data_IF_786701576102
#
_entry.id   IF_786701576102
#
_cell.length_a   1.000
_cell.length_b   1.000
_cell.length_c   1.000
_cell.angle_alpha   90.00
_cell.angle_beta   90.00
_cell.angle_gamma   90.00
#
_symmetry.space_group_name_H-M   'P 1'
#
loop_
_entity.id
_entity.type
_entity.pdbx_description
1 polymer ?
#
# COMPACT_ATOMS: atom_id res chain seq x y z
N UNK A 1 14.46 -20.57 -4.44
CA UNK A 1 14.75 -19.33 -4.79
C UNK A 1 14.61 -18.84 -6.59
N UNK A 2 15.99 -18.61 -6.71
CA UNK A 2 16.35 -18.59 -8.30
C UNK A 2 15.30 -18.97 -9.77
N UNK A 3 14.53 -20.10 -9.49
CA UNK A 3 14.09 -20.97 -10.31
C UNK A 3 12.48 -19.76 -10.15
N UNK A 4 12.02 -19.77 -9.20
CA UNK A 4 10.72 -19.11 -8.80
C UNK A 4 10.70 -17.76 -9.16
N UNK A 5 11.82 -16.46 -8.70
CA UNK A 5 12.09 -15.55 -9.13
C UNK A 5 12.03 -15.38 -10.73
N UNK A 6 12.74 -16.18 -11.79
CA UNK A 6 12.79 -16.46 -13.22
C UNK A 6 11.19 -16.90 -13.72
N UNK A 7 10.72 -17.47 -13.28
CA UNK A 7 9.08 -18.16 -13.35
C UNK A 7 8.22 -17.08 -13.36
N UNK A 8 8.73 -15.98 -12.31
CA UNK A 8 7.54 -14.82 -12.40
C UNK A 8 8.05 -14.06 -13.16
N UNK A 9 9.67 -13.54 -13.36
CA UNK A 9 9.86 -12.80 -14.61
C UNK A 9 8.95 -13.32 -16.00
N UNK A 10 9.44 -14.53 -16.03
CA UNK A 10 8.90 -14.96 -17.50
C UNK A 10 7.32 -14.84 -17.67
N UNK A 11 6.88 -14.83 -16.42
CA UNK A 11 5.11 -14.73 -16.81
C UNK A 11 4.71 -13.33 -17.00
N UNK A 12 4.79 -12.31 -16.11
CA UNK A 12 5.29 -10.69 -16.66
C UNK A 12 5.28 -10.72 -18.01
N UNK A 13 6.52 -11.37 -18.14
CA UNK A 13 7.11 -10.77 -19.89
C UNK A 13 6.08 -11.02 -20.53
N UNK A 14 5.38 -13.06 -20.24
CA UNK A 14 4.49 -13.31 -21.46
C UNK A 14 2.98 -12.48 -21.61
N UNK A 15 2.74 -11.84 -20.34
CA UNK A 15 1.53 -11.17 -20.12
C UNK A 15 1.67 -9.73 -20.72
N UNK A 16 3.06 -9.52 -20.58
CA UNK A 16 3.31 -7.85 -21.82
C UNK A 16 3.28 -8.39 -22.86
N UNK A 17 3.85 -9.62 -23.50
CA UNK A 17 3.73 -9.79 -25.10
C UNK A 17 2.58 -9.78 -25.58
N UNK A 18 1.62 -10.57 -24.71
CA UNK A 18 0.14 -10.53 -24.83
C UNK A 18 -0.41 -9.35 -25.17
N UNK A 19 0.37 -8.14 -24.56
CA UNK A 19 -0.05 -6.21 -24.70
C UNK A 19 -1.12 -5.85 -23.56
N UNK A 20 -0.90 -6.81 -22.43
CA UNK A 20 -1.45 -6.55 -20.89
C UNK A 20 -0.47 -5.62 -19.92
N UNK A 21 -0.89 -4.61 -18.84
CA UNK A 21 -0.02 -4.82 -18.20
C UNK A 21 -0.45 -5.13 -16.65
N UNK A 22 0.55 -5.43 -15.84
CA UNK A 22 0.55 -6.18 -14.83
C UNK A 22 0.23 -5.06 -13.28
N UNK A 23 -0.51 -5.35 -12.71
CA UNK A 23 -1.34 -4.54 -11.57
C UNK A 23 -0.77 -5.82 -10.21
N UNK A 24 0.29 -5.51 -9.23
CA UNK A 24 0.62 -5.82 -8.21
C UNK A 24 -0.40 -5.62 -6.91
N UNK A 25 -1.70 -6.59 -6.58
CA UNK A 25 -2.17 -6.36 -5.45
C UNK A 25 -1.54 -6.52 -4.07
N UNK A 26 -1.36 -5.57 -3.41
CA UNK A 26 -0.22 -5.39 -2.01
C UNK A 26 -0.78 -4.88 -0.90
N UNK A 27 -0.44 -5.76 0.05
CA UNK A 27 -0.83 -5.71 1.55
C UNK A 27 0.46 -5.23 2.25
N UNK A 28 0.03 -3.89 2.27
CA UNK A 28 1.41 -2.94 3.09
C UNK A 28 0.78 -2.49 4.85
N UNK A 29 -0.64 -3.06 4.72
CA UNK A 29 -1.18 -1.94 6.47
C UNK A 29 -1.38 -2.90 6.88
N UNK A 30 -0.96 -4.52 6.81
CA UNK A 30 -0.49 -5.29 8.13
C UNK A 30 0.03 -6.18 7.77
N UNK A 31 0.62 -6.86 9.03
CA UNK A 31 1.84 -8.27 8.88
C UNK A 31 0.75 -9.36 9.34
N UNK A 32 0.87 -10.96 8.29
CA UNK A 32 0.72 -12.20 9.04
C UNK A 32 0.74 -12.38 10.83
N UNK A 33 1.28 -11.72 11.05
CA UNK A 33 1.15 -11.51 12.90
C UNK A 33 2.64 -10.82 13.39
N UNK A 34 2.59 -10.30 14.77
CA UNK A 34 3.27 -9.82 15.23
C UNK A 34 4.33 -10.52 15.98
N UNK A 35 4.85 -11.32 15.44
CA UNK A 35 6.20 -12.75 15.10
C UNK A 35 6.29 -12.31 14.01
N UNK A 36 7.20 -11.29 13.62
CA UNK A 36 7.50 -10.72 12.36
C UNK A 36 9.20 -9.88 12.14
N UNK A 37 9.55 -10.17 11.40
CA UNK A 37 10.80 -9.36 11.10
C UNK A 37 11.07 -7.74 11.79
N UNK A 38 10.08 -6.83 11.54
CA UNK A 38 9.54 -6.00 11.99
C UNK A 38 9.67 -5.56 13.45
N UNK A 39 9.38 -6.44 14.25
CA UNK A 39 9.15 -6.65 15.86
C UNK A 39 10.30 -7.04 15.68
N UNK A 40 11.11 -8.03 15.33
CA UNK A 40 12.38 -8.10 15.85
C UNK A 40 13.45 -7.02 15.88
N UNK A 41 13.37 -6.51 14.64
CA UNK A 41 14.89 -5.66 14.50
C UNK A 41 13.91 -4.56 15.04
N UNK A 42 13.41 -4.04 15.11
CA UNK A 42 12.65 -2.43 16.54
C UNK A 42 11.10 -2.65 16.80
N UNK A 43 11.48 -3.59 17.76
CA UNK A 43 10.07 -3.76 18.73
C UNK A 43 8.99 -2.48 19.12
N UNK A 44 7.49 -2.85 18.33
CA UNK A 44 6.71 -1.74 18.23
C UNK A 44 6.93 0.14 17.20
N UNK A 45 8.09 -0.16 16.64
CA UNK A 45 8.61 0.53 15.71
C UNK A 45 7.42 0.97 14.40
N UNK A 46 7.64 -0.29 13.99
CA UNK A 46 7.08 -0.53 12.83
C UNK A 46 5.10 -0.77 13.00
N UNK A 47 4.52 -0.93 14.12
CA UNK A 47 3.22 -1.13 14.38
C UNK A 47 2.65 0.08 15.60
N UNK A 48 1.28 0.03 15.06
CA UNK A 48 -0.03 1.04 15.79
C UNK A 48 0.11 0.55 16.54
N UNK A 49 -0.08 1.48 17.81
CA UNK A 49 -0.83 1.16 19.48
C UNK A 49 -1.18 1.83 19.98
N UNK A 50 -2.63 2.18 20.80
CA UNK A 50 -3.39 2.79 21.15
C UNK A 50 -2.10 3.27 22.56
N UNK A 51 -3.04 4.73 23.37
CA UNK A 51 -2.08 4.73 24.36
C UNK A 51 -2.19 3.86 25.41
N UNK A 52 -3.45 3.26 25.57
CA UNK A 52 -3.43 2.29 26.59
C UNK A 52 -2.78 0.78 26.62
N UNK A 53 -1.60 0.70 25.23
CA UNK A 53 -0.90 -0.70 24.94
C UNK A 53 -1.06 -1.64 23.98
N UNK A 54 -2.73 -1.39 24.25
CA UNK A 54 -3.39 -2.23 22.94
C UNK A 54 -2.72 -2.17 21.39
N UNK A 55 -2.83 -2.94 20.97
CA UNK A 55 -2.55 -3.02 19.29
C UNK A 55 -3.58 -2.65 18.77
N UNK A 56 -3.04 -1.73 17.77
CA UNK A 56 -3.96 -1.65 16.42
C UNK A 56 -4.86 -2.53 15.75
N UNK A 57 -5.95 -2.72 15.35
CA UNK A 57 -6.11 -3.30 14.50
C UNK A 57 -7.67 -2.67 13.30
N UNK A 58 -7.00 -1.93 12.60
CA UNK A 58 -7.97 -1.34 11.76
C UNK A 58 -8.19 -2.25 10.62
N UNK A 59 -7.40 -3.10 10.24
CA UNK A 59 -7.23 -4.15 9.43
C UNK A 59 -7.96 -5.15 9.61
N UNK A 60 -8.34 -5.00 11.21
CA UNK A 60 -9.10 -6.34 11.54
C UNK A 60 -8.22 -8.09 11.51
N UNK A 61 -7.01 -7.89 10.48
CA UNK A 61 -5.90 -8.65 11.12
C UNK A 61 -4.94 -9.42 12.18
N UNK A 62 -5.27 -8.40 13.26
CA UNK A 62 -4.79 -8.28 14.66
C UNK A 62 -3.65 -7.67 14.32
N UNK A 63 -3.29 -6.83 13.56
CA UNK A 63 -2.34 -5.38 13.74
C UNK A 63 -2.45 -4.82 12.49
N UNK A 64 -1.84 -3.18 12.51
CA UNK A 64 -2.10 -2.42 11.99
C UNK A 64 -0.24 -2.13 11.76
N UNK A 65 0.38 -1.18 10.20
CA UNK A 65 1.59 -1.15 10.06
C UNK A 65 1.19 0.31 10.11
N UNK A 66 2.62 1.00 10.91
CA UNK A 66 2.87 2.41 11.39
C UNK A 66 3.34 2.67 9.81
N UNK A 67 2.67 2.66 8.94
CA UNK A 67 3.11 3.55 7.95
C UNK A 67 3.34 5.09 7.46
N UNK A 68 2.86 5.69 8.79
CA UNK A 68 3.45 7.51 8.91
C UNK A 68 4.65 7.78 9.70
N UNK A 69 5.51 6.61 10.35
CA UNK A 69 6.88 6.38 10.46
C UNK A 69 8.04 6.35 9.35
N UNK A 70 8.82 7.14 9.52
CA UNK A 70 9.82 7.16 8.52
C UNK A 70 10.79 5.89 8.04
N UNK A 71 10.92 5.36 8.90
CA UNK A 71 11.74 3.70 7.97
C UNK A 71 10.59 2.67 7.74
N UNK A 72 9.40 2.91 8.21
CA UNK A 72 8.12 2.08 7.54
C UNK A 72 7.35 2.53 6.32
N UNK A 73 8.03 4.02 6.01
CA UNK A 73 7.21 4.82 4.97
C UNK A 73 8.50 4.38 3.93
N UNK A 74 9.98 4.30 4.53
CA UNK A 74 10.85 4.10 3.52
C UNK A 74 10.58 2.12 2.93
N UNK A 75 10.28 1.56 4.17
CA UNK A 75 10.62 -0.03 3.15
C UNK A 75 9.09 0.08 2.31
N UNK A 76 8.04 0.54 2.59
CA UNK A 76 7.09 0.62 1.77
C UNK A 76 7.43 1.22 -0.12
N UNK A 77 8.15 2.40 0.40
CA UNK A 77 8.47 2.81 -0.87
C UNK A 77 9.45 2.15 -1.77
N UNK A 78 10.54 1.56 -0.64
CA UNK A 78 11.49 0.93 -1.69
C UNK A 78 10.92 -0.36 -2.15
N UNK A 79 10.19 -0.76 -1.60
CA UNK A 79 9.23 -2.34 -2.05
C UNK A 79 8.40 -2.05 -3.60
N UNK A 80 7.81 -1.04 -3.29
CA UNK A 80 7.41 -0.50 -4.52
C UNK A 80 7.92 0.17 -5.62
N UNK A 81 9.08 0.59 -5.65
CA UNK A 81 10.19 1.03 -6.36
C UNK A 81 11.03 -0.97 -6.96
N UNK A 82 11.64 -1.18 -6.12
CA UNK A 82 11.40 -2.28 -6.15
C UNK A 82 11.23 -3.26 -7.39
N UNK A 83 9.53 -3.83 -6.84
CA UNK A 83 8.78 -4.36 -7.80
C UNK A 83 8.93 -3.78 -9.05
N UNK A 84 8.22 -2.58 -8.91
CA UNK A 84 8.20 -1.91 -10.60
C UNK A 84 9.84 -1.81 -11.52
N UNK A 85 10.80 -1.82 -10.93
CA UNK A 85 12.07 -2.22 -11.64
C UNK A 85 12.50 -3.58 -12.13
N UNK A 86 12.90 -4.50 -10.88
CA UNK A 86 12.76 -5.33 -11.67
C UNK A 86 12.05 -6.82 -11.97
N UNK A 87 10.44 -6.37 -12.06
CA UNK A 87 9.26 -7.43 -12.25
C UNK A 87 8.51 -6.41 -13.40
N UNK A 88 8.93 -5.57 -13.54
CA UNK A 88 8.63 -4.33 -14.48
C UNK A 88 7.15 -4.56 -14.46
N UNK A 89 6.52 -4.37 -13.00
CA UNK A 89 5.55 -4.19 -12.45
C UNK A 89 4.62 -2.81 -13.21
N UNK A 90 3.35 -2.64 -13.30
CA UNK A 90 2.91 -1.75 -14.80
C UNK A 90 2.16 -1.20 -13.44
N UNK A 91 1.77 -1.32 -12.18
CA UNK A 91 1.15 -0.51 -10.76
C UNK A 91 0.39 -1.30 -9.91
N UNK A 92 0.08 -0.44 -9.09
CA UNK A 92 -0.38 -1.64 -7.72
C UNK A 92 -1.81 -0.86 -7.14
N UNK A 93 -2.24 -1.91 -6.92
CA UNK A 93 -3.43 -2.20 -5.91
C UNK A 93 -3.07 -1.99 -4.26
N UNK A 94 -3.77 -1.29 -3.75
CA UNK A 94 -3.50 -1.36 -2.26
C UNK A 94 -4.33 -1.13 -1.34
N UNK A 95 -4.64 -2.84 -0.72
CA UNK A 95 -4.97 -3.45 -0.12
C UNK A 95 -5.51 -2.49 1.32
N UNK A 96 -6.68 -2.21 1.74
CA UNK A 96 -6.66 -0.99 2.66
C UNK A 96 -5.86 0.20 2.56
N UNK A 97 -5.91 0.34 1.55
CA UNK A 97 -5.37 1.93 1.36
C UNK A 97 -5.76 2.99 2.35
N UNK A 98 -6.81 2.65 3.28
CA UNK A 98 -6.98 3.59 3.85
C UNK A 98 -6.60 4.03 5.31
N UNK A 99 -5.48 2.65 5.98
CA UNK A 99 -4.82 2.39 6.78
C UNK A 99 -3.61 3.41 6.20
N UNK A 100 -3.20 3.94 4.72
CA UNK A 100 -1.51 4.13 4.98
C UNK A 100 -1.97 5.46 5.30
N UNK A 101 -0.61 6.16 5.20
CA UNK A 101 -0.40 7.54 5.45
C UNK A 101 -0.64 7.97 3.50
N UNK A 102 -1.51 9.35 4.36
CA UNK A 102 -1.77 10.40 2.76
C UNK A 102 -0.10 10.60 2.40
N UNK A 103 0.86 11.32 2.91
CA UNK A 103 2.06 11.80 2.25
C UNK A 103 2.96 10.25 2.27
N UNK A 104 2.74 9.29 2.53
CA UNK A 104 3.50 8.19 2.18
C UNK A 104 3.05 7.45 0.81
N UNK A 105 1.59 7.99 0.38
CA UNK A 105 0.85 7.36 -1.04
C UNK A 105 0.67 8.54 -2.25
N UNK A 106 1.20 9.70 -1.71
CA UNK A 106 2.14 11.03 -2.50
C UNK A 106 3.56 10.95 -2.66
N UNK A 107 3.73 10.29 -1.89
CA UNK A 107 5.62 10.19 -1.83
C UNK A 107 5.98 8.97 -3.23
N UNK A 108 5.22 8.14 -2.78
CA UNK A 108 4.90 6.64 -3.65
C UNK A 108 4.95 7.28 -5.20
N UNK A 109 3.88 7.56 -5.64
CA UNK A 109 3.31 8.45 -6.88
C UNK A 109 3.95 9.27 -7.42
N UNK A 110 5.47 10.44 -6.61
CA UNK A 110 6.19 11.15 -7.19
C UNK A 110 7.28 10.51 -7.84
N UNK A 111 7.86 9.82 -7.06
CA UNK A 111 8.76 9.25 -7.37
C UNK A 111 8.57 7.95 -8.83
N UNK A 112 7.32 7.43 -8.70
CA UNK A 112 6.93 7.19 -9.80
C UNK A 112 7.16 7.98 -11.41
N UNK A 113 6.33 8.25 -10.95
CA UNK A 113 6.10 9.61 -12.00
C UNK A 113 7.55 10.22 -12.54
N UNK A 114 8.22 10.44 -11.61
CA UNK A 114 9.95 10.71 -11.56
C UNK A 114 10.53 10.03 -12.23
N UNK A 115 10.48 8.32 -12.13
CA UNK A 115 11.19 7.74 -12.86
C UNK A 115 10.53 7.10 -13.95
N UNK A 116 9.14 6.96 -14.14
CA UNK A 116 8.85 6.71 -15.53
C UNK A 116 7.55 7.56 -15.91
N UNK A 117 7.77 8.76 -15.78
CA UNK A 117 6.46 9.55 -16.38
C UNK A 117 5.64 9.52 -15.58
N UNK A 118 4.70 10.94 -16.13
CA UNK A 118 3.33 11.14 -15.07
C UNK A 118 2.14 10.71 -14.85
N UNK A 119 2.09 9.51 -14.45
CA UNK A 119 0.51 8.66 -14.68
C UNK A 119 0.60 7.48 -15.16
N UNK A 120 1.93 7.25 -15.86
CA UNK A 120 2.85 5.78 -16.25
C UNK A 120 2.26 4.74 -15.87
N UNK A 121 2.37 4.71 -14.19
CA UNK A 121 1.78 3.48 -13.46
C UNK A 121 1.02 3.72 -12.81
N UNK A 122 0.35 2.95 -12.80
CA UNK A 122 -1.11 2.64 -12.25
C UNK A 122 -1.09 2.34 -10.44
N UNK A 123 -1.58 3.64 -9.87
CA UNK A 123 -1.77 3.55 -8.30
C UNK A 123 -3.27 3.69 -7.85
N UNK A 124 -4.34 2.57 -7.26
CA UNK A 124 -5.26 2.53 -6.75
C UNK A 124 -5.08 1.69 -5.31
N UNK A 125 -6.55 2.11 -4.81
CA UNK A 125 -6.63 1.26 -3.82
C UNK A 125 -8.20 1.58 -2.93
N UNK A 126 -8.02 0.81 -1.86
CA UNK A 126 -9.28 0.81 -1.16
C UNK A 126 -9.21 1.76 -0.25
N UNK A 127 -10.35 3.28 -0.04
CA UNK A 127 -9.77 4.20 0.83
C UNK A 127 -10.77 3.89 1.96
N UNK A 128 -10.48 2.82 2.40
CA UNK A 128 -11.17 2.59 4.09
C UNK A 128 -10.26 1.67 4.92
N UNK A 129 -10.66 1.23 6.07
CA UNK A 129 -9.89 0.46 7.47
C UNK A 129 -11.37 -0.77 7.57
N UNK A 130 -11.23 -1.23 8.12
CA UNK A 130 -12.22 -2.85 8.89
C UNK A 130 -12.64 -2.12 9.98
N UNK A 131 -11.86 -1.42 10.88
CA UNK A 131 -11.84 -1.14 12.33
C UNK A 131 -11.25 0.43 12.73
N UNK A 132 -11.22 0.76 13.66
CA UNK A 132 -10.27 1.92 14.45
C UNK A 132 -9.24 1.56 14.73
N UNK A 133 -8.41 2.16 14.28
CA UNK A 133 -6.54 2.34 13.89
C UNK A 133 -6.05 3.35 14.71
N UNK A 134 -4.77 3.64 15.71
CA UNK A 134 -4.39 4.31 16.50
C UNK A 134 -3.25 4.85 15.08
N UNK A 135 -3.75 6.03 14.81
CA UNK A 135 -2.46 6.80 13.59
C UNK A 135 -2.06 7.93 14.63
N UNK A 136 -0.44 8.16 14.39
CA UNK A 136 0.00 8.96 15.58
C UNK A 136 -0.24 10.51 14.99
N UNK A 137 -0.66 11.60 15.93
CA UNK A 137 -0.21 12.81 15.65
C UNK A 137 -1.61 13.58 14.95
N UNK A 138 -1.21 14.44 14.01
CA UNK A 138 -2.13 14.95 12.90
C UNK A 138 -1.81 14.21 11.63
N UNK A 139 -1.42 13.47 11.57
CA UNK A 139 -1.46 12.15 10.72
C UNK A 139 -2.37 12.04 9.93
N UNK A 140 -2.76 11.98 8.51
CA UNK A 140 -3.99 11.85 7.74
C UNK A 140 -3.88 9.99 7.00
N UNK A 141 -4.79 9.43 7.08
CA UNK A 141 -4.69 8.28 6.31
C UNK A 141 -5.17 8.54 4.89
N UNK A 142 -5.47 7.46 3.64
CA UNK A 142 -5.94 7.37 2.85
C UNK A 142 -7.07 7.07 2.82
N UNK A 143 -7.79 7.03 3.83
CA UNK A 143 -9.57 7.22 3.93
C UNK A 143 -10.35 8.14 3.54
N UNK A 144 -11.70 7.58 3.21
CA UNK A 144 -12.50 8.28 2.01
C UNK A 144 -12.44 9.89 2.17
N UNK A 145 -12.61 10.21 3.60
CA UNK A 145 -12.34 11.47 3.73
C UNK A 145 -11.57 12.24 3.93
N UNK A 146 -10.47 11.88 3.50
CA UNK A 146 -8.94 12.29 2.74
C UNK A 146 -8.52 12.11 1.42
N UNK A 147 -9.31 11.61 0.99
CA UNK A 147 -9.45 11.80 -0.83
C UNK A 147 -8.85 12.67 -1.41
N UNK A 148 -9.31 14.09 -1.28
CA UNK A 148 -8.97 15.39 -1.52
C UNK A 148 -7.33 15.69 -1.46
N UNK A 149 -7.08 14.95 -0.43
CA UNK A 149 -5.36 15.31 0.02
C UNK A 149 -4.70 14.16 -1.04
N UNK A 150 -4.83 13.41 -1.64
CA UNK A 150 -4.15 12.34 -2.51
C UNK A 150 -3.66 12.98 -3.67
N UNK A 151 -2.99 12.79 -4.41
CA UNK A 151 -2.59 13.37 -6.03
C UNK A 151 -3.69 13.11 -6.97
N UNK A 152 -3.87 13.70 -7.63
CA UNK A 152 -5.00 13.23 -8.73
C UNK A 152 -4.86 11.88 -9.34
N UNK A 153 -3.64 11.54 -9.79
CA UNK A 153 -2.91 10.01 -10.27
C UNK A 153 -3.05 8.99 -9.25
N UNK A 154 -3.70 9.33 -7.94
CA UNK A 154 -3.85 8.27 -6.98
C UNK A 154 -5.86 7.96 -6.92
N UNK A 155 -5.89 6.51 -7.81
CA UNK A 155 -7.31 6.24 -7.98
C UNK A 155 -8.12 5.69 -6.52
N UNK A 156 -8.93 5.43 -6.65
CA UNK A 156 -9.53 5.22 -5.19
C UNK A 156 -10.81 4.11 -5.55
N UNK A 157 -11.40 2.93 -5.02
CA UNK A 157 -12.70 2.48 -5.17
C UNK A 157 -14.05 3.54 -4.49
N UNK A 158 -14.89 3.43 -5.10
CA UNK A 158 -15.91 3.95 -5.07
C UNK A 158 -17.50 3.08 -4.51
N UNK A 159 -17.38 3.18 -3.34
CA UNK A 159 -18.21 1.85 -2.89
C UNK A 159 -20.27 2.67 -2.97
N UNK A 160 -20.13 3.76 -3.17
CA UNK A 160 -21.04 4.80 -3.17
C UNK A 160 -21.43 4.51 -4.85
N UNK A 161 -21.08 4.48 -5.68
CA UNK A 161 -21.19 4.22 -7.29
C UNK A 161 -21.77 2.41 -7.08
N UNK A 162 -20.25 1.82 -6.69
CA UNK A 162 -20.84 0.46 -6.56
C UNK A 162 -22.26 0.06 -6.38
N UNK A 163 -22.94 0.57 -4.81
CA UNK A 163 -23.93 0.35 -4.29
C UNK A 163 -25.19 0.90 -4.83
N UNK A 164 -25.25 1.92 -5.62
CA UNK A 164 -25.84 2.71 -6.83
C UNK A 164 -25.86 1.82 -7.51
N UNK A 165 -24.90 1.39 -7.97
CA UNK A 165 -25.53 0.47 -9.53
C UNK A 165 -26.27 -1.22 -9.55
N UNK A 166 -25.62 -1.66 -8.23
CA UNK A 166 -26.30 -2.68 -7.72
C UNK A 166 -27.88 -2.89 -7.10
N UNK A 167 -28.08 -1.74 -6.96
CA UNK A 167 -29.90 -1.22 -6.71
C UNK A 167 -29.93 -1.08 -5.15
#
# INVERSE_FOLDING_TARGET
>A
GEVRIREMKEMIQAIHEAGFGVIMDVVYNHTYSLDSWFQRTAPWYFYRVFPDGTVSNGSACGNDVASEREMCAKYILESVLYWTEEYHIDGFRFDLMGLLDVDLMNRIRKELDLRYGEGKKIIYGEPWAAEKTAVEGSKKLAAKENIGLLNKNIGAFCDSTRDGIKG
#
